data_IF_244179789948
#
_entry.id   IF_244179789948
#
_cell.length_a   1.000
_cell.length_b   1.000
_cell.length_c   1.000
_cell.angle_alpha   90.00
_cell.angle_beta   90.00
_cell.angle_gamma   90.00
#
_symmetry.space_group_name_H-M   'P 1'
#
loop_
_entity.id
_entity.type
_entity.pdbx_description
1 polymer ?
#
# COMPACT_ATOMS: atom_id res chain seq x y z
N UNK A 1 -3.13 14.73 6.25
CA UNK A 1 -2.94 15.00 4.23
C UNK A 1 -4.33 15.46 3.61
N UNK A 2 -4.48 16.49 3.51
CA UNK A 2 -5.95 17.68 2.90
C UNK A 2 -6.24 17.06 1.72
N UNK A 3 -5.09 16.50 1.08
CA UNK A 3 -5.26 16.29 -0.27
C UNK A 3 -6.85 14.77 -0.50
N UNK A 4 -6.39 13.73 0.29
CA UNK A 4 -7.46 12.90 0.58
C UNK A 4 -8.59 12.94 0.33
N UNK A 5 -8.90 14.07 1.25
CA UNK A 5 -10.67 14.46 1.53
C UNK A 5 -11.01 15.19 0.23
N UNK A 6 -10.76 15.30 -1.15
CA UNK A 6 -11.14 15.72 -1.70
C UNK A 6 -11.61 14.56 -2.63
N UNK A 7 -12.83 14.61 -2.74
CA UNK A 7 -13.65 13.63 -3.74
C UNK A 7 -13.05 13.13 -5.08
N UNK A 8 -13.03 12.16 -5.45
CA UNK A 8 -11.87 11.45 -6.54
C UNK A 8 -11.99 9.60 -6.46
N UNK A 9 -11.63 9.45 -7.57
CA UNK A 9 -11.19 8.00 -7.87
C UNK A 9 -10.63 7.33 -6.54
N UNK A 10 -10.58 6.00 -7.31
CA UNK A 10 -9.87 4.84 -6.50
C UNK A 10 -8.37 4.85 -5.65
N UNK A 11 -8.84 4.75 -4.25
CA UNK A 11 -7.47 5.22 -3.13
C UNK A 11 -6.69 3.74 -3.08
N UNK A 12 -5.45 3.03 -3.47
CA UNK A 12 -4.78 2.01 -2.68
C UNK A 12 -4.32 2.23 -1.87
N UNK A 13 -4.02 1.57 -0.47
CA UNK A 13 -3.11 1.55 0.87
C UNK A 13 -1.98 0.70 0.71
N UNK A 14 -1.08 1.24 1.04
CA UNK A 14 0.39 0.17 1.57
C UNK A 14 0.65 0.13 2.79
N UNK A 15 1.12 -0.81 3.38
CA UNK A 15 0.93 -2.02 2.90
C UNK A 15 -0.46 -3.21 3.11
N UNK A 16 -0.52 -3.14 2.05
CA UNK A 16 -2.22 -3.85 2.04
C UNK A 16 -1.99 -5.68 2.49
N UNK A 17 -1.00 -6.22 2.70
CA UNK A 17 -0.58 -7.50 3.03
C UNK A 17 0.65 -7.33 4.10
N UNK A 18 0.83 -8.18 4.68
CA UNK A 18 2.00 -8.82 5.62
C UNK A 18 2.79 -8.88 4.37
N UNK A 19 4.52 -8.73 5.07
CA UNK A 19 5.73 -8.97 3.97
C UNK A 19 5.84 -10.32 3.63
N UNK A 20 5.35 -11.02 5.20
CA UNK A 20 5.47 -12.70 5.46
C UNK A 20 4.15 -13.09 5.49
N UNK A 21 3.91 -13.92 4.31
CA UNK A 21 2.46 -14.77 4.44
C UNK A 21 1.48 -14.87 3.46
N UNK A 22 0.73 -15.14 3.40
CA UNK A 22 -0.90 -15.01 2.49
C UNK A 22 -1.00 -13.70 2.02
N UNK A 23 -1.34 -13.37 0.51
CA UNK A 23 -1.75 -12.17 -0.33
C UNK A 23 -3.13 -11.91 0.70
N UNK A 24 -3.88 -12.46 1.28
CA UNK A 24 -4.93 -11.88 1.85
C UNK A 24 -4.97 -11.57 3.47
N UNK A 25 -5.19 -10.31 3.90
CA UNK A 25 -4.13 -10.16 5.32
C UNK A 25 -6.28 -9.19 5.72
N UNK A 26 -6.86 -9.75 6.51
CA UNK A 26 -7.80 -9.39 7.29
C UNK A 26 -7.65 -8.14 8.39
N UNK A 27 -6.64 -8.54 9.01
CA UNK A 27 -5.85 -7.24 9.91
C UNK A 27 -5.39 -5.77 8.96
N UNK A 28 -4.68 -6.10 7.95
CA UNK A 28 -4.07 -4.58 6.93
C UNK A 28 -5.42 -4.40 6.80
N UNK A 29 -6.16 -5.21 5.75
CA UNK A 29 -7.48 -4.99 4.63
C UNK A 29 -8.44 -3.95 5.77
N UNK A 30 -8.68 -4.80 6.83
CA UNK A 30 -9.61 -3.91 7.77
C UNK A 30 -8.89 -2.45 8.55
N UNK A 31 -7.65 -2.50 8.96
CA UNK A 31 -7.24 -1.43 8.95
C UNK A 31 -7.46 0.08 8.13
N UNK A 32 -7.13 -0.44 6.58
CA UNK A 32 -7.72 0.67 5.69
C UNK A 32 -8.94 0.95 5.42
N UNK A 33 -9.97 0.00 5.51
CA UNK A 33 -11.29 0.55 5.41
C UNK A 33 -11.33 1.49 6.62
N UNK A 34 -11.05 0.81 8.04
CA UNK A 34 -10.94 1.99 9.35
C UNK A 34 -10.46 3.16 8.86
N UNK A 35 -9.72 3.29 8.16
CA UNK A 35 -8.92 4.57 7.87
C UNK A 35 -9.59 5.27 6.79
N UNK A 36 -10.34 4.71 5.77
CA UNK A 36 -11.69 5.38 4.98
C UNK A 36 -12.07 5.92 5.24
N UNK A 37 -12.93 6.13 6.57
CA UNK A 37 -13.97 7.05 7.07
C UNK A 37 -13.32 8.45 7.26
N UNK A 38 -11.89 8.37 7.19
CA UNK A 38 -11.67 9.91 7.35
C UNK A 38 -11.52 10.73 6.01
N UNK A 39 -11.39 9.79 4.83
CA UNK A 39 -11.54 10.43 3.63
C UNK A 39 -12.34 10.00 1.92
N UNK A 40 -12.77 9.23 2.92
CA UNK A 40 -14.51 8.72 2.13
C UNK A 40 -14.11 8.55 0.30
N UNK A 41 -12.41 8.11 0.28
CA UNK A 41 -12.46 7.48 -1.50
C UNK A 41 -12.58 6.42 -1.25
N UNK A 42 -13.05 5.43 -2.75
CA UNK A 42 -12.95 3.77 -3.23
C UNK A 42 -12.04 3.64 -2.75
N UNK A 43 -12.04 2.42 -1.81
CA UNK A 43 -10.57 2.00 -1.62
C UNK A 43 -10.68 0.30 -2.43
N UNK A 44 -9.50 0.43 -2.92
CA UNK A 44 -9.14 -0.70 -3.65
C UNK A 44 -8.91 -2.05 -2.35
N UNK A 45 -8.00 -1.52 -1.31
CA UNK A 45 -8.33 -3.10 -0.50
C UNK A 45 -8.99 -2.52 0.82
N UNK A 46 -8.94 -3.10 1.96
CA UNK A 46 -10.44 -3.11 2.64
C UNK A 46 -10.99 -5.09 2.44
N UNK A 47 -11.47 -5.02 4.03
CA UNK A 47 -12.64 -6.19 4.27
C UNK A 47 -13.81 -5.79 5.13
N UNK A 48 -14.58 -6.17 4.34
CA UNK A 48 -16.03 -5.83 5.07
C UNK A 48 -16.84 -7.39 5.05
N UNK A 49 -15.59 -8.67 5.81
CA UNK A 49 -16.37 -9.92 5.59
C UNK A 49 -16.34 -11.04 4.87
N UNK A 50 -16.22 -10.83 3.44
CA UNK A 50 -15.65 -11.52 2.44
C UNK A 50 -14.77 -10.87 1.44
N UNK A 51 -13.89 -12.01 0.53
CA UNK A 51 -13.00 -11.62 -0.41
C UNK A 51 -14.13 -11.66 -1.98
N UNK A 52 -14.00 -10.35 -2.73
CA UNK A 52 -14.42 -10.22 -3.78
C UNK A 52 -13.33 -11.39 -4.82
N UNK A 53 -14.07 -11.85 -5.69
CA UNK A 53 -13.14 -12.55 -6.30
C UNK A 53 -12.04 -11.24 -7.51
N UNK A 54 -10.56 -11.96 -7.63
CA UNK A 54 -10.06 -11.09 -8.50
C UNK A 54 -9.28 -10.83 -7.50
N UNK A 55 -9.50 -10.47 -5.91
CA UNK A 55 -8.75 -9.58 -4.64
C UNK A 55 -7.50 -10.32 -4.90
N UNK A 56 -7.30 -11.54 -4.87
CA UNK A 56 -5.88 -11.96 -4.54
C UNK A 56 -4.99 -11.22 -5.69
N UNK A 57 -5.17 -11.78 -6.77
CA UNK A 57 -4.48 -10.79 -7.65
C UNK A 57 -3.71 -9.67 -8.01
N UNK A 58 -4.90 -8.71 -7.81
CA UNK A 58 -5.02 -7.58 -7.23
C UNK A 58 -4.30 -7.24 -5.98
N UNK A 59 -4.27 -8.11 -5.13
CA UNK A 59 -3.47 -7.98 -4.00
C UNK A 59 -1.65 -8.37 -4.36
N UNK A 60 -1.48 -8.87 -4.92
CA UNK A 60 -0.23 -9.57 -5.26
C UNK A 60 0.28 -8.46 -6.60
N UNK A 61 -0.85 -8.20 -7.05
CA UNK A 61 0.28 -7.08 -8.21
C UNK A 61 0.42 -5.74 -7.14
N UNK A 62 -0.49 -5.37 -6.19
CA UNK A 62 0.20 -4.47 -5.20
C UNK A 62 1.23 -4.90 -4.42
N UNK A 63 2.02 -5.71 -3.95
CA UNK A 63 2.63 -6.05 -3.37
C UNK A 63 4.31 -5.74 -4.21
N UNK A 64 3.89 -5.84 -5.57
CA UNK A 64 4.99 -5.90 -5.96
C UNK A 64 5.65 -4.35 -6.72
N UNK A 65 4.20 -3.21 -5.90
CA UNK A 65 5.07 -2.24 -5.91
C UNK A 65 6.12 -1.61 -5.84
N UNK A 66 7.13 -0.32 -5.38
CA UNK A 66 6.77 0.67 -7.37
C UNK A 66 6.62 -0.23 -8.31
N UNK A 67 6.77 -1.45 -9.57
CA UNK A 67 6.84 -1.62 -10.21
C UNK A 67 5.78 -1.28 -11.13
N UNK A 68 6.72 -1.06 -12.45
CA UNK A 68 6.20 -0.27 -13.34
C UNK A 68 4.55 -1.04 -14.14
N UNK A 69 5.28 -2.19 -14.44
CA UNK A 69 4.11 -3.25 -14.98
C UNK A 69 2.68 -3.76 -14.03
N UNK A 70 3.20 -3.98 -12.93
CA UNK A 70 2.43 -3.89 -11.80
C UNK A 70 1.48 -2.97 -11.54
N UNK A 71 2.19 -2.16 -11.58
CA UNK A 71 1.35 -0.42 -11.68
C UNK A 71 0.37 -1.01 -13.14
N UNK A 72 0.94 -0.88 -14.06
CA UNK A 72 0.05 -0.32 -15.10
C UNK A 72 -0.80 -1.31 -15.18
N UNK A 73 -0.67 -2.74 -14.70
CA UNK A 73 -1.96 -3.68 -14.64
C UNK A 73 -2.90 -3.64 -13.53
N UNK A 74 -2.54 -2.87 -12.36
CA UNK A 74 -3.42 -2.53 -11.19
C UNK A 74 -4.47 -1.20 -11.76
N UNK A 75 -4.17 -0.21 -12.64
CA UNK A 75 -4.48 0.90 -13.10
C UNK A 75 -5.67 0.37 -14.17
N UNK A 76 -4.64 -0.58 -14.92
CA UNK A 76 -6.11 -0.91 -16.07
C UNK A 76 -6.91 -1.76 -15.73
N UNK A 77 -6.70 -2.90 -14.49
CA UNK A 77 -8.19 -3.27 -13.83
C UNK A 77 -8.87 -2.46 -13.10
N UNK A 78 -8.57 -1.29 -12.13
CA UNK A 78 -9.03 -0.66 -11.11
C UNK A 78 -9.36 0.63 -11.35
N UNK A 79 -8.58 1.58 -12.43
CA UNK A 79 -8.42 2.66 -12.74
C UNK A 79 -7.82 3.38 -11.22
N UNK A 80 -6.91 3.06 -10.18
CA UNK A 80 -6.14 3.49 -9.22
C UNK A 80 -5.74 4.93 -9.83
N UNK A 81 -6.10 6.29 -8.51
CA UNK A 81 -6.04 7.35 -8.90
C UNK A 81 -5.12 7.75 -8.13
N UNK A 82 -4.97 7.03 -6.39
CA UNK A 82 -4.22 7.25 -5.77
C UNK A 82 -3.65 6.24 -5.49
N UNK A 83 -2.31 6.07 -4.56
CA UNK A 83 -1.64 5.66 -3.40
C UNK A 83 -1.15 6.46 -2.57
N UNK A 84 -1.72 5.72 -1.38
CA UNK A 84 -0.94 6.05 -0.26
C UNK A 84 -0.02 5.09 0.53
N UNK A 85 0.93 5.22 0.74
CA UNK A 85 2.15 3.91 1.30
C UNK A 85 2.24 4.82 3.02
N UNK A 86 1.75 4.02 3.83
CA UNK A 86 2.07 3.97 4.75
C UNK A 86 4.02 3.51 5.66
N UNK A 87 5.09 4.22 5.21
CA UNK A 87 6.08 3.31 5.14
C UNK A 87 6.68 3.04 6.09
N UNK A 88 6.09 3.76 7.80
CA UNK A 88 6.40 3.20 8.57
C UNK A 88 5.94 1.95 9.38
N UNK A 89 4.59 1.65 8.31
CA UNK A 89 3.79 -0.02 8.69
C UNK A 89 4.25 -1.10 8.21
N UNK A 90 5.50 -1.08 7.23
CA UNK A 90 6.27 -2.04 6.88
C UNK A 90 7.00 -2.75 7.63
N UNK A 91 6.28 -4.50 8.21
CA UNK A 91 6.64 -4.93 8.62
C UNK A 91 6.66 -4.94 11.01
N UNK A 92 5.69 -4.18 10.72
CA UNK A 92 4.75 -3.26 12.00
C UNK A 92 4.60 -4.19 12.85
N UNK A 93 3.83 -4.96 12.08
CA UNK A 93 3.09 -6.56 12.89
C UNK A 93 4.06 -7.25 13.31
N UNK A 94 4.93 -7.66 12.58
CA UNK A 94 6.03 -8.75 12.52
C UNK A 94 6.69 -8.58 13.93
N UNK A 95 7.31 -7.03 13.96
CA UNK A 95 8.08 -6.61 15.02
C UNK A 95 7.59 -6.80 16.81
N UNK A 96 5.71 -5.86 16.29
CA UNK A 96 5.32 -5.82 17.33
C UNK A 96 4.82 -7.61 17.92
N UNK A 97 4.51 -8.36 17.20
CA UNK A 97 4.64 -9.97 17.83
C UNK A 97 5.68 -10.51 18.29
N UNK A 98 6.95 -10.18 17.80
CA UNK A 98 8.41 -10.51 17.95
C UNK A 98 8.62 -10.07 19.50
N UNK A 99 7.98 -8.41 20.24
CA UNK A 99 8.19 -8.29 21.14
C UNK A 99 7.29 -8.32 21.56
N UNK A 100 6.31 -9.68 21.68
CA UNK A 100 5.71 -9.75 22.48
C UNK A 100 6.07 -11.36 22.73
N UNK A 101 6.84 -11.87 21.98
CA UNK A 101 7.05 -13.31 21.87
C UNK A 101 6.45 -13.98 21.57
N UNK A 102 5.60 -13.66 20.34
CA UNK A 102 4.47 -14.17 19.80
C UNK A 102 4.83 -14.56 18.21
N UNK A 103 6.09 -13.79 17.90
CA UNK A 103 6.17 -14.02 16.75
C UNK A 103 6.88 -15.64 16.43
N UNK A 104 7.44 -16.24 14.90
CA UNK A 104 8.65 -17.55 14.73
C UNK A 104 9.51 -17.37 14.53
N UNK A 105 10.90 -17.66 14.38
CA UNK A 105 11.87 -17.46 14.44
C UNK A 105 11.92 -16.76 13.33
N UNK A 106 11.45 -17.47 12.13
CA UNK A 106 11.43 -16.56 10.93
C UNK A 106 10.58 -15.41 10.60
N UNK A 107 9.88 -15.24 11.69
CA UNK A 107 9.15 -14.03 11.22
C UNK A 107 9.16 -12.78 12.17
N UNK A 108 10.52 -13.49 13.16
CA UNK A 108 11.38 -12.86 13.99
C UNK A 108 12.86 -12.01 13.60
N UNK A 109 12.77 -11.92 12.37
CA UNK A 109 14.36 -11.09 11.97
C UNK A 109 14.33 -9.66 12.06
N UNK A 110 15.69 -9.11 12.64
CA UNK A 110 16.17 -7.89 12.50
C UNK A 110 15.73 -7.43 11.06
N UNK A 111 15.43 -6.60 11.42
CA UNK A 111 15.27 -5.06 9.91
C UNK A 111 13.57 -5.77 9.16
N UNK A 112 12.68 -6.66 9.42
CA UNK A 112 11.58 -6.83 8.83
C UNK A 112 11.50 -5.56 8.50
N UNK A 113 10.58 -5.29 6.90
CA UNK A 113 9.87 -4.48 6.76
C UNK A 113 10.98 -3.21 6.48
N UNK A 114 11.93 -2.84 6.47
CA UNK A 114 12.87 -2.22 6.38
C UNK A 114 13.54 -1.53 4.60
N UNK A 115 13.60 -2.94 4.52
CA UNK A 115 13.88 -2.14 2.78
C UNK A 115 12.45 -2.03 1.97
N UNK A 116 11.45 -2.20 2.15
CA UNK A 116 10.42 -1.71 1.43
C UNK A 116 10.15 -0.10 2.50
N UNK A 117 10.37 -0.25 3.52
CA UNK A 117 10.68 1.62 3.70
C UNK A 117 11.02 2.05 3.28
N UNK A 118 12.63 2.00 3.24
CA UNK A 118 13.53 2.26 2.36
C UNK A 118 13.48 2.69 1.03
N UNK A 119 13.06 1.60 0.49
CA UNK A 119 12.25 1.85 -1.37
C UNK A 119 11.60 2.72 -1.31
N UNK A 120 10.58 2.83 -0.31
CA UNK A 120 9.44 3.88 -0.72
C UNK A 120 9.90 5.22 -0.33
N UNK A 121 10.63 5.11 0.30
CA UNK A 121 11.38 7.04 1.15
C UNK A 121 12.23 7.00 0.12
N UNK A 122 13.04 6.25 -0.44
CA UNK A 122 14.18 6.75 -1.48
C UNK A 122 13.57 7.03 -3.01
N UNK A 123 12.53 6.43 -3.30
CA UNK A 123 11.64 6.57 -4.27
C UNK A 123 10.77 7.84 -4.42
N UNK A 124 10.04 8.05 -3.25
CA UNK A 124 9.66 9.73 -3.18
C UNK A 124 10.63 10.64 -2.91
N UNK A 125 11.90 10.62 -2.44
CA UNK A 125 12.82 11.56 -2.73
C UNK A 125 13.35 11.62 -4.15
N UNK A 126 13.55 10.61 -4.59
CA UNK A 126 13.86 10.36 -6.18
C UNK A 126 12.87 11.18 -7.43
N UNK A 127 11.94 12.01 -6.55
CA UNK A 127 10.71 12.50 -7.13
C UNK A 127 9.60 11.04 -8.08
N UNK A 128 9.79 10.21 -7.60
CA UNK A 128 9.19 9.05 -8.34
C UNK A 128 9.10 8.72 -9.66
N UNK A 129 8.35 8.07 -10.66
CA UNK A 129 8.20 8.07 -12.30
C UNK A 129 7.04 9.08 -12.24
N UNK A 130 7.04 9.14 -13.68
CA UNK A 130 5.94 9.76 -14.56
C UNK A 130 4.67 9.36 -14.25
N UNK A 131 4.74 7.85 -14.35
CA UNK A 131 3.51 6.96 -14.07
C UNK A 131 2.89 6.75 -12.10
N UNK A 132 4.15 7.11 -11.67
CA UNK A 132 3.62 7.31 -10.08
C UNK A 132 4.62 8.64 -9.38
N UNK A 133 3.76 9.57 -9.32
CA UNK A 133 4.42 10.90 -8.98
C UNK A 133 3.50 11.11 -7.50
N UNK A 134 5.35 11.19 -6.39
CA UNK A 134 4.92 11.77 -5.10
C UNK A 134 4.04 13.09 -5.62
N UNK A 135 3.39 13.26 -4.92
CA UNK A 135 2.17 14.68 -4.28
C UNK A 135 2.30 15.32 -2.87
N UNK A 136 1.84 14.32 -1.29
CA UNK A 136 2.34 14.58 -0.30
C UNK A 136 3.36 14.08 0.35
N UNK A 137 3.40 14.85 1.76
CA UNK A 137 4.15 13.43 2.33
C UNK A 137 4.07 14.15 3.95
N UNK A 138 3.52 12.84 4.62
CA UNK A 138 3.32 13.59 5.94
C UNK A 138 3.55 12.50 7.10
N UNK A 139 5.45 12.81 7.65
CA UNK A 139 6.38 12.16 8.33
C UNK A 139 6.63 10.43 7.31
N UNK A 140 6.16 9.56 7.86
CA UNK A 140 6.29 8.40 7.22
C UNK A 140 4.95 7.96 5.87
N UNK A 141 4.09 8.89 6.02
CA UNK A 141 3.24 8.85 4.91
C UNK A 141 3.12 8.88 3.62
N UNK A 142 3.25 8.65 2.99
CA UNK A 142 3.23 8.87 1.24
C UNK A 142 2.35 8.91 0.31
N UNK A 143 1.86 10.37 -0.36
CA UNK A 143 0.94 9.83 -0.76
C UNK A 143 1.72 10.29 -2.87
N UNK A 144 1.13 9.02 -3.55
CA UNK A 144 1.05 9.12 -4.90
C UNK A 144 -0.06 9.16 -5.99
N UNK A 145 -0.08 10.47 -6.82
CA UNK A 145 -1.01 10.40 -8.28
C UNK A 145 -0.77 9.62 -8.98
N UNK A 146 -0.81 8.21 -9.32
CA UNK A 146 -0.90 7.10 -10.40
C UNK A 146 -1.33 7.70 -11.70
N UNK A 147 -0.68 7.76 -12.82
CA UNK A 147 -0.88 8.37 -14.09
C UNK A 147 -0.66 7.21 -15.23
N UNK A 148 -1.45 7.43 -16.33
CA UNK A 148 -1.18 6.86 -17.57
C UNK A 148 0.48 7.18 -18.06
N UNK A 149 1.40 6.06 -18.19
CA UNK A 149 2.44 5.88 -18.79
C UNK A 149 2.46 6.48 -20.21
N UNK A 150 1.36 6.19 -20.98
CA UNK A 150 0.85 6.63 -22.26
C UNK A 150 0.72 8.32 -22.17
N UNK A 151 1.15 9.18 -22.21
CA UNK A 151 1.61 10.14 -23.54
C UNK A 151 2.87 11.24 -22.98
N UNK A 152 3.99 11.06 -23.57
CA UNK A 152 4.63 11.63 -24.18
C UNK A 152 5.27 11.41 -24.99
#
# INVERSE_FOLDING_TARGET
>A
MPILRTPGGPLLELPAMRLSGPALDAPANTRAMYRSIFHWRPLLNGYGGYWPAGFPELMALARELPDAEALAQLRRETRLELLLVHAGDFGRLERDLCARSLGSSASCRPGVGSAEHATWLDFAERGGRPDLRPIARDGDDLLFAVSDSSTE
#
